data_IF_154732544832
#
_entry.id   IF_154732544832
#
_cell.length_a   1.000
_cell.length_b   1.000
_cell.length_c   1.000
_cell.angle_alpha   90.00
_cell.angle_beta   90.00
_cell.angle_gamma   90.00
#
_symmetry.space_group_name_H-M   'P 1'
#
loop_
_entity.id
_entity.type
_entity.pdbx_description
1 polymer ?
#
# COMPACT_ATOMS: atom_id res chain seq x y z
N UNK A 1 -18.51 -1.36 4.61
CA UNK A 1 -17.80 -0.24 6.10
C UNK A 1 -16.60 -0.83 6.32
N UNK A 2 -15.98 -1.85 5.98
CA UNK A 2 -14.58 -2.22 6.18
C UNK A 2 -13.85 -1.63 6.16
N UNK A 3 -13.54 -0.68 5.68
CA UNK A 3 -12.23 0.00 5.54
C UNK A 3 -12.07 0.99 6.40
N UNK A 4 -13.05 1.99 7.03
CA UNK A 4 -12.83 3.25 7.43
C UNK A 4 -12.06 3.51 9.04
N UNK A 5 -12.26 2.11 9.37
CA UNK A 5 -12.17 2.33 10.97
C UNK A 5 -10.27 2.29 11.35
N UNK A 6 -9.60 2.02 10.39
CA UNK A 6 -8.24 1.80 10.56
C UNK A 6 -6.82 2.92 10.18
N UNK A 7 -7.44 4.10 10.18
CA UNK A 7 -6.89 5.59 9.86
C UNK A 7 -5.55 5.41 9.82
N UNK A 8 -4.92 4.53 11.08
CA UNK A 8 -3.31 4.58 11.14
C UNK A 8 -2.25 3.87 10.37
N UNK A 9 -2.73 3.42 10.01
CA UNK A 9 -1.59 2.79 9.00
C UNK A 9 -1.89 2.65 7.10
N UNK A 10 -2.50 3.49 6.91
CA UNK A 10 -3.11 3.96 5.36
C UNK A 10 -2.54 5.39 4.84
N UNK A 11 -2.07 5.66 3.39
CA UNK A 11 -1.33 6.98 3.38
C UNK A 11 -3.30 7.02 2.12
N UNK A 12 -2.58 8.64 1.69
CA UNK A 12 -3.25 9.04 0.90
C UNK A 12 -3.17 8.69 -0.50
N UNK A 13 -4.26 8.14 -1.80
CA UNK A 13 -3.42 7.34 -2.48
C UNK A 13 -2.51 8.21 -3.59
N UNK A 14 -2.03 7.94 -4.48
CA UNK A 14 -0.82 8.51 -5.62
C UNK A 14 -1.79 8.32 -6.74
N UNK A 15 -1.31 9.58 -7.89
CA UNK A 15 -2.14 9.22 -8.87
C UNK A 15 -2.52 8.06 -10.02
N UNK A 16 -1.24 6.66 -9.49
CA UNK A 16 -1.60 5.59 -10.25
C UNK A 16 -2.38 4.44 -8.91
N UNK A 17 -2.75 4.65 -8.05
CA UNK A 17 -3.43 3.84 -7.23
C UNK A 17 -4.80 4.14 -6.85
N UNK A 18 -5.28 5.89 -7.19
CA UNK A 18 -6.60 6.95 -6.45
C UNK A 18 -7.26 6.06 -7.59
N UNK A 19 -7.26 5.52 -9.28
CA UNK A 19 -8.02 5.32 -9.56
C UNK A 19 -8.50 4.23 -9.63
N UNK A 20 -8.04 2.73 -8.66
CA UNK A 20 -7.91 1.66 -8.16
C UNK A 20 -8.15 1.65 -7.00
N UNK A 21 -8.14 2.03 -5.95
CA UNK A 21 -8.40 2.33 -4.24
C UNK A 21 -8.36 3.81 -4.33
N UNK A 22 -9.42 4.48 -4.22
CA UNK A 22 -9.52 6.07 -3.97
C UNK A 22 -9.73 6.29 -2.69
N UNK A 23 -9.86 5.23 -1.65
CA UNK A 23 -9.81 5.30 0.08
C UNK A 23 -8.59 5.68 0.52
N UNK A 24 -7.75 4.78 0.32
CA UNK A 24 -6.23 5.16 0.72
C UNK A 24 -5.33 3.89 -0.04
N UNK A 25 -3.76 4.31 -0.01
CA UNK A 25 -2.96 3.74 -0.48
C UNK A 25 -2.12 2.62 0.61
N UNK A 26 -2.64 1.88 0.78
CA UNK A 26 -1.61 0.31 1.13
C UNK A 26 -0.20 1.02 1.49
N UNK A 27 0.30 0.58 2.95
CA UNK A 27 1.73 0.67 3.27
C UNK A 27 3.08 -0.15 2.26
N UNK A 28 3.52 0.52 1.20
CA UNK A 28 4.99 -0.21 0.76
C UNK A 28 6.03 0.49 0.82
N UNK A 29 6.69 -0.80 1.82
CA UNK A 29 7.80 -0.21 2.21
C UNK A 29 8.99 -0.56 1.31
N UNK A 30 10.12 0.31 0.72
CA UNK A 30 10.82 -0.12 -0.13
C UNK A 30 12.50 -0.35 0.59
N UNK A 31 12.79 -0.10 1.86
CA UNK A 31 13.85 -0.16 2.08
C UNK A 31 13.54 -0.99 3.46
N UNK A 32 14.63 -1.64 4.10
CA UNK A 32 14.92 -2.58 5.37
C UNK A 32 14.62 -1.46 6.22
N UNK A 33 15.39 -0.04 6.48
CA UNK A 33 15.41 0.92 7.01
C UNK A 33 13.38 0.98 7.54
N UNK A 34 12.65 1.62 6.71
CA UNK A 34 11.45 1.39 6.41
C UNK A 34 10.70 0.32 7.29
N UNK A 35 10.86 -0.75 6.94
CA UNK A 35 10.52 -1.94 7.61
C UNK A 35 10.94 -2.02 8.80
N UNK A 36 11.70 -1.77 9.05
CA UNK A 36 12.30 -1.45 10.58
C UNK A 36 11.71 -0.48 11.37
N UNK A 37 11.57 0.40 10.67
CA UNK A 37 10.33 1.82 11.44
C UNK A 37 9.29 0.93 11.88
N UNK A 38 8.54 0.65 11.03
CA UNK A 38 7.55 0.41 10.61
C UNK A 38 7.12 -0.73 11.87
N UNK A 39 7.68 -1.71 11.35
CA UNK A 39 7.91 -2.92 13.13
C UNK A 39 7.46 -2.74 14.38
N UNK A 40 8.54 -1.39 14.45
CA UNK A 40 8.84 -0.92 15.89
C UNK A 40 7.25 0.00 16.14
N UNK A 41 6.70 0.59 14.82
CA UNK A 41 6.01 1.71 15.33
C UNK A 41 4.68 0.65 15.43
N UNK A 42 4.46 -0.43 15.26
CA UNK A 42 3.39 -1.14 14.86
C UNK A 42 2.45 -0.89 16.33
N UNK A 43 3.76 -1.72 17.61
CA UNK A 43 3.42 -1.59 18.96
C UNK A 43 2.41 -0.56 19.58
N UNK A 44 2.63 0.50 18.89
CA UNK A 44 2.75 1.73 19.34
C UNK A 44 1.34 2.67 18.34
N UNK A 45 0.60 2.09 17.74
CA UNK A 45 -0.61 2.17 17.11
C UNK A 45 -0.54 2.69 15.35
N UNK A 46 1.05 2.54 15.06
CA UNK A 46 1.36 2.24 13.46
C UNK A 46 1.67 3.98 13.18
N UNK A 47 2.30 4.22 12.12
CA UNK A 47 2.86 5.00 11.56
C UNK A 47 1.99 5.08 10.23
N UNK A 48 1.12 6.43 9.72
CA UNK A 48 1.05 6.42 8.63
C UNK A 48 2.40 6.39 7.46
N UNK A 49 2.35 5.51 6.76
CA UNK A 49 3.15 5.00 5.31
C UNK A 49 2.99 6.21 4.42
N UNK A 50 4.48 6.80 3.79
CA UNK A 50 4.45 8.06 3.20
C UNK A 50 4.02 7.08 1.41
N UNK A 51 3.25 7.92 1.27
CA UNK A 51 2.42 7.58 -0.27
C UNK A 51 3.53 7.51 -1.53
N UNK A 52 3.79 6.37 -1.85
CA UNK A 52 5.34 6.24 -2.96
C UNK A 52 4.95 6.68 -4.12
N UNK A 53 6.09 7.21 -4.68
CA UNK A 53 6.00 8.70 -5.94
C UNK A 53 5.28 7.65 -7.76
N UNK A 54 4.68 8.60 -8.26
CA UNK A 54 3.63 7.80 -9.16
C UNK A 54 4.45 6.82 -10.25
N UNK A 55 5.64 7.48 -10.31
CA UNK A 55 7.03 6.53 -11.23
C UNK A 55 7.29 5.53 -10.61
N UNK A 56 7.25 5.03 -9.54
CA UNK A 56 7.95 3.84 -8.89
C UNK A 56 6.73 3.08 -8.61
N UNK A 57 5.76 2.60 -9.35
CA UNK A 57 4.46 1.85 -9.25
C UNK A 57 4.33 1.67 -10.74
N UNK A 58 4.11 0.52 -11.12
CA UNK A 58 3.59 -0.24 -12.38
C UNK A 58 2.72 -1.26 -12.49
N UNK A 59 1.69 -0.85 -12.97
CA UNK A 59 0.01 -1.63 -13.32
C UNK A 59 0.72 -3.12 -14.17
N UNK A 60 1.03 -4.13 -13.58
CA UNK A 60 1.40 -5.31 -13.93
C UNK A 60 0.00 -6.03 -14.89
N UNK A 61 -1.12 -6.33 -14.07
CA UNK A 61 -2.15 -6.98 -14.52
C UNK A 61 -3.71 -6.21 -14.36
N UNK A 62 -4.27 -6.47 -15.18
CA UNK A 62 -5.72 -5.72 -14.85
C UNK A 62 -7.07 -7.01 -15.24
N UNK A 63 -8.20 -6.80 -14.64
CA UNK A 63 -9.24 -7.84 -14.63
C UNK A 63 -9.15 -9.18 -14.61
N UNK A 64 -9.51 -10.29 -14.98
CA UNK A 64 -9.48 -11.41 -14.90
C UNK A 64 -8.07 -12.42 -14.90
N UNK A 65 -6.82 -11.32 -15.19
CA UNK A 65 -4.91 -11.54 -15.59
C UNK A 65 -4.70 -11.20 -14.20
N UNK A 66 -4.99 -10.51 -13.21
CA UNK A 66 -4.87 -10.29 -11.42
C UNK A 66 -4.96 -11.12 -10.59
N UNK A 67 -4.97 -12.60 -11.24
CA UNK A 67 -4.64 -13.78 -10.06
C UNK A 67 -3.02 -13.97 -10.00
N UNK A 68 -2.79 -14.32 -8.99
CA UNK A 68 -1.70 -15.20 -9.02
C UNK A 68 -1.26 -16.19 -10.01
N UNK A 69 -0.59 -16.59 -11.17
CA UNK A 69 -0.86 -17.30 -11.59
C UNK A 69 0.22 -18.16 -11.15
N UNK A 70 -0.16 -19.87 -10.79
CA UNK A 70 0.73 -20.45 -10.67
C UNK A 70 1.63 -21.12 -11.56
N UNK A 71 2.47 -20.52 -11.34
CA UNK A 71 4.10 -21.19 -12.17
C UNK A 71 4.22 -22.74 -12.01
N UNK A 72 3.73 -23.17 -13.42
CA UNK A 72 3.48 -24.58 -13.47
C UNK A 72 5.38 -25.57 -13.50
#
# INVERSE_FOLDING_TARGET
>A
MCCARLKSWWAAPNAVVEPIHPKAMPAILTTDEECDVWMRAVGRGGGAATPLADDALKIVARGADKEDKVAA
#
